data_IF_366167665797
#
_entry.id   IF_366167665797
#
_cell.length_a   1.000
_cell.length_b   1.000
_cell.length_c   1.000
_cell.angle_alpha   90.00
_cell.angle_beta   90.00
_cell.angle_gamma   90.00
#
_symmetry.space_group_name_H-M   'P 1'
#
loop_
_entity.id
_entity.type
_entity.pdbx_description
1 polymer ?
#
# COMPACT_ATOMS: atom_id res chain seq x y z
N UNK A 1 5.74 -13.44 -7.45
CA UNK A 1 6.09 -12.44 -6.36
C UNK A 1 7.08 -12.02 -7.18
N UNK A 2 7.89 -10.57 -7.26
CA UNK A 2 8.71 -9.90 -8.29
C UNK A 2 9.42 -9.03 -7.00
N UNK A 3 10.79 -9.47 -6.67
CA UNK A 3 11.55 -9.34 -5.27
C UNK A 3 12.08 -7.52 -5.32
N UNK A 4 11.65 -7.10 -6.33
CA UNK A 4 12.24 -5.75 -6.89
C UNK A 4 11.49 -4.58 -6.45
N UNK A 5 12.50 -3.69 -6.41
CA UNK A 5 12.06 -2.29 -5.60
C UNK A 5 11.05 -1.97 -7.09
N UNK A 6 11.91 -2.15 -8.41
CA UNK A 6 10.91 -1.63 -9.57
C UNK A 6 10.21 -2.84 -10.11
N UNK A 7 9.35 -2.12 -10.63
CA UNK A 7 7.98 -3.15 -11.14
C UNK A 7 8.57 -3.39 -12.03
N UNK A 8 8.95 -4.83 -12.73
CA UNK A 8 9.28 -5.58 -14.14
C UNK A 8 8.83 -4.23 -14.95
N UNK A 9 9.62 -4.48 -16.20
CA UNK A 9 9.63 -3.34 -17.22
C UNK A 9 8.02 -3.68 -17.94
N UNK A 10 7.93 -5.16 -18.09
CA UNK A 10 6.59 -5.60 -18.81
C UNK A 10 5.28 -5.04 -18.14
N UNK A 11 5.75 -5.04 -17.09
CA UNK A 11 4.14 -4.26 -16.07
C UNK A 11 4.04 -2.44 -15.89
N UNK A 12 5.37 -1.81 -16.15
CA UNK A 12 5.40 -0.90 -16.14
C UNK A 12 4.86 0.02 -17.10
N UNK A 13 4.23 0.89 -17.17
CA UNK A 13 3.53 1.69 -17.91
C UNK A 13 4.11 3.08 -18.40
N UNK A 14 5.10 3.56 -17.92
CA UNK A 14 6.19 4.18 -18.13
C UNK A 14 6.87 3.43 -19.57
N UNK A 15 6.94 2.12 -19.25
CA UNK A 15 8.32 2.08 -20.77
C UNK A 15 7.35 0.47 -21.18
N UNK A 16 6.18 0.56 -21.68
CA UNK A 16 5.35 -0.39 -22.34
C UNK A 16 4.37 0.41 -23.18
N UNK A 17 4.46 -0.33 -24.44
CA UNK A 17 3.30 0.81 -25.10
C UNK A 17 1.56 -0.20 -24.70
N UNK A 18 0.74 0.29 -23.98
CA UNK A 18 -0.78 0.00 -24.18
C UNK A 18 -1.68 0.80 -24.55
N UNK A 19 -2.96 0.28 -25.18
CA UNK A 19 -4.04 1.14 -25.71
C UNK A 19 -4.46 1.83 -24.69
N UNK A 20 -4.98 0.90 -23.54
CA UNK A 20 -5.84 1.53 -22.20
C UNK A 20 -4.72 0.89 -21.11
N UNK A 21 -4.69 1.43 -19.91
CA UNK A 21 -4.29 0.87 -18.65
C UNK A 21 -4.77 -0.41 -18.01
N UNK A 22 -5.60 -0.60 -18.49
CA UNK A 22 -6.21 -1.75 -18.27
C UNK A 22 -5.36 -2.73 -18.76
N UNK A 23 -5.06 -3.17 -20.36
CA UNK A 23 -4.93 -3.66 -20.76
C UNK A 23 -3.46 -4.57 -20.26
N UNK A 24 -2.49 -3.68 -19.08
CA UNK A 24 -1.47 -4.04 -18.41
C UNK A 24 -2.09 -4.65 -17.04
N UNK A 25 -2.00 -6.50 -16.74
CA UNK A 25 -2.36 -7.02 -15.72
C UNK A 25 -1.63 -5.89 -14.52
N UNK A 26 -2.70 -6.31 -13.20
CA UNK A 26 -2.43 -5.12 -11.98
C UNK A 26 -1.86 -5.38 -11.19
N UNK A 27 -0.59 -5.42 -10.79
CA UNK A 27 0.33 -5.41 -9.59
C UNK A 27 -0.03 -4.09 -8.70
N UNK A 28 0.05 -4.72 -7.32
CA UNK A 28 0.45 -4.08 -6.09
C UNK A 28 1.59 -3.78 -5.48
N UNK A 29 2.15 -2.72 -5.18
CA UNK A 29 3.37 -2.08 -4.11
C UNK A 29 2.77 -2.40 -2.95
N UNK A 30 3.34 -3.07 -2.17
CA UNK A 30 3.02 -3.27 -1.03
C UNK A 30 3.92 -4.04 0.05
N UNK A 31 3.31 -4.46 1.25
CA UNK A 31 3.98 -5.36 2.65
C UNK A 31 2.99 -6.17 2.93
N UNK A 32 2.85 -7.80 3.42
CA UNK A 32 1.79 -8.24 4.02
C UNK A 32 1.31 -7.72 4.96
N UNK A 33 0.16 -8.09 5.33
CA UNK A 33 -0.61 -7.06 6.16
C UNK A 33 -0.20 -7.88 7.53
N UNK A 34 0.03 -6.71 8.57
CA UNK A 34 0.60 -6.87 9.69
C UNK A 34 -0.11 -5.71 11.07
N UNK A 35 -1.22 -6.16 11.06
CA UNK A 35 -2.17 -5.29 11.55
C UNK A 35 -1.87 -4.55 13.33
N UNK A 36 -0.57 -4.99 13.80
CA UNK A 36 0.15 -4.68 14.90
C UNK A 36 1.19 -3.48 14.38
N UNK A 37 1.83 -3.81 13.38
CA UNK A 37 3.12 -2.58 13.22
C UNK A 37 1.95 -1.42 12.49
N UNK A 38 1.22 -1.73 12.06
CA UNK A 38 0.35 -0.62 11.10
C UNK A 38 -0.41 0.45 12.17
N UNK A 39 -1.08 -0.32 13.16
CA UNK A 39 -1.91 0.31 14.19
C UNK A 39 -0.91 1.19 15.05
N UNK A 40 0.31 0.18 15.50
CA UNK A 40 1.19 1.40 16.15
C UNK A 40 1.60 2.36 15.51
N UNK A 41 2.11 2.29 14.29
CA UNK A 41 2.18 2.98 13.21
C UNK A 41 1.22 4.50 13.32
N UNK A 42 0.19 4.03 13.69
CA UNK A 42 -0.78 4.94 12.88
C UNK A 42 -1.00 5.54 14.33
N UNK A 43 -0.92 5.18 15.38
CA UNK A 43 -0.98 5.96 16.93
C UNK A 43 0.17 6.46 16.80
N UNK A 44 1.11 6.47 16.80
CA UNK A 44 2.25 7.08 16.86
C UNK A 44 2.41 8.45 15.79
N UNK A 45 1.91 7.87 15.00
CA UNK A 45 1.68 9.67 14.09
C UNK A 45 0.17 10.30 14.24
N UNK A 46 -0.06 10.11 15.54
CA UNK A 46 -1.48 10.49 16.24
C UNK A 46 -2.72 10.64 15.36
N UNK A 47 -2.57 9.38 14.61
CA UNK A 47 -3.60 8.80 14.11
C UNK A 47 -4.87 7.83 14.62
N UNK A 48 -4.63 7.84 16.01
CA UNK A 48 -5.40 7.29 16.39
C UNK A 48 -6.88 8.10 16.67
N UNK A 49 -8.32 7.35 16.48
CA UNK A 49 -9.48 7.84 16.38
C UNK A 49 -10.39 6.65 17.46
N UNK A 50 -11.07 7.32 18.08
CA UNK A 50 -12.30 6.75 19.43
C UNK A 50 -13.09 6.37 18.76
N UNK A 51 -13.98 5.23 18.63
CA UNK A 51 -14.97 4.98 18.16
C UNK A 51 -16.24 6.19 18.67
N UNK A 52 -16.05 6.54 19.78
CA UNK A 52 -17.32 7.22 20.59
C UNK A 52 -16.73 8.15 21.51
N UNK A 53 -16.51 9.15 21.84
CA UNK A 53 -16.03 10.59 22.69
C UNK A 53 -15.83 10.11 23.78
N UNK A 54 -16.76 9.10 24.14
CA UNK A 54 -16.56 8.70 26.12
C UNK A 54 -15.36 7.26 26.16
N UNK A 55 -14.82 6.69 25.12
CA UNK A 55 -13.96 5.66 24.80
C UNK A 55 -12.68 5.71 25.26
N UNK A 56 -12.12 4.89 26.29
CA UNK A 56 -10.78 5.25 27.68
C UNK A 56 -9.88 5.45 25.98
N UNK A 57 -9.69 4.86 24.87
CA UNK A 57 -8.63 5.08 23.82
C UNK A 57 -9.07 4.88 22.69
N UNK A 58 -8.35 5.34 21.87
CA UNK A 58 -8.36 4.46 19.96
C UNK A 58 -9.07 3.48 19.71
N UNK A 59 -9.95 3.24 18.99
CA UNK A 59 -10.36 2.19 18.52
C UNK A 59 -10.18 1.42 17.12
N UNK A 60 -9.34 0.46 17.20
CA UNK A 60 -8.60 0.29 16.17
C UNK A 60 -8.90 0.41 14.36
N UNK A 61 -10.64 -0.25 14.09
CA UNK A 61 -11.31 0.46 13.15
C UNK A 61 -11.77 1.54 12.59
N UNK A 62 -11.82 2.49 13.62
CA UNK A 62 -11.96 4.10 13.79
C UNK A 62 -10.33 4.66 13.28
N UNK A 63 -9.64 3.95 13.77
CA UNK A 63 -8.04 4.46 13.87
C UNK A 63 -7.25 4.68 12.19
N UNK A 64 -7.67 3.12 11.76
CA UNK A 64 -7.79 2.53 10.50
C UNK A 64 -8.05 3.33 9.42
N UNK A 65 -9.86 3.64 9.44
CA UNK A 65 -10.08 4.30 8.96
C UNK A 65 -9.47 6.25 8.64
N UNK A 66 -9.26 6.51 9.90
CA UNK A 66 -8.31 7.66 10.12
C UNK A 66 -7.12 7.59 9.40
N UNK A 67 -6.34 6.42 9.87
CA UNK A 67 -5.10 6.53 9.10
C UNK A 67 -5.53 6.43 7.46
N UNK A 68 -5.87 5.77 6.87
CA UNK A 68 -6.31 5.96 4.92
C UNK A 68 -6.39 7.29 4.95
N UNK A 69 -7.46 7.82 5.70
CA UNK A 69 -8.20 9.66 4.78
C UNK A 69 -7.00 10.29 5.41
N UNK A 70 -6.16 9.94 6.19
CA UNK A 70 -4.78 11.25 7.13
C UNK A 70 -3.72 11.30 5.83
N UNK A 71 -3.76 9.24 5.50
CA UNK A 71 -2.22 9.34 4.18
C UNK A 71 -2.73 9.76 3.27
N UNK A 72 -3.55 9.95 2.37
CA UNK A 72 -4.88 10.31 1.25
C UNK A 72 -4.14 11.93 1.40
N UNK A 73 -4.47 12.43 2.30
CA UNK A 73 -4.71 13.86 2.43
C UNK A 73 -3.64 14.19 2.57
N UNK A 74 -2.27 13.37 3.13
CA UNK A 74 -0.90 14.04 3.04
C UNK A 74 -0.07 13.63 2.05
N UNK A 75 -0.54 12.41 1.44
CA UNK A 75 0.28 12.22 0.57
C UNK A 75 -0.26 12.04 -1.02
N UNK A 76 -1.67 12.28 -0.96
CA UNK A 76 -2.18 11.82 -2.51
C UNK A 76 -2.52 10.47 -2.42
N UNK A 77 -2.31 9.40 -2.19
CA UNK A 77 -2.21 8.51 -2.35
C UNK A 77 -3.05 7.24 -1.63
N UNK A 78 -3.87 6.55 -2.23
CA UNK A 78 -4.90 5.55 -1.56
C UNK A 78 -4.33 4.31 -1.35
N UNK A 79 -4.21 4.30 0.18
CA UNK A 79 -3.42 3.08 0.36
C UNK A 79 -4.92 2.05 0.75
N UNK A 80 -4.51 0.71 0.94
CA UNK A 80 -5.38 -0.63 1.34
C UNK A 80 -5.19 -1.79 1.02
N UNK A 81 -6.03 -2.40 1.75
CA UNK A 81 -5.87 -3.87 1.73
C UNK A 81 -6.33 -4.40 0.54
N UNK A 82 -5.08 -5.56 -0.32
CA UNK A 82 -5.68 -6.10 -1.48
C UNK A 82 -5.70 -7.44 -1.24
N UNK A 83 -5.99 -8.08 -1.56
CA UNK A 83 -6.03 -9.49 -1.90
C UNK A 83 -5.16 -10.04 -3.46
N UNK A 84 -3.92 -11.01 -2.68
CA UNK A 84 -3.31 -11.24 -4.05
C UNK A 84 -2.75 -12.70 -4.40
N UNK A 85 -2.59 -12.83 -5.72
CA UNK A 85 -1.78 -13.97 -5.70
C UNK A 85 -0.45 -14.44 -4.59
N UNK A 86 0.00 -15.66 -4.36
CA UNK A 86 1.25 -15.84 -3.66
C UNK A 86 1.24 -15.52 -2.15
N UNK A 87 0.27 -15.35 -1.68
CA UNK A 87 0.29 -14.75 -0.17
C UNK A 87 -1.09 -14.90 0.44
N UNK A 88 -0.65 -15.61 1.54
CA UNK A 88 -1.87 -16.09 2.25
C UNK A 88 -2.74 -14.95 3.27
N UNK A 89 -2.27 -13.88 2.96
CA UNK A 89 -2.26 -12.60 3.52
C UNK A 89 -3.06 -11.80 3.16
N UNK A 90 -3.94 -10.97 2.97
CA UNK A 90 -3.72 -9.77 2.19
C UNK A 90 -2.46 -8.51 2.16
N UNK A 91 -2.11 -8.21 1.13
CA UNK A 91 -1.14 -7.15 1.36
C UNK A 91 -1.76 -5.90 1.66
N UNK A 92 -1.17 -4.64 2.25
CA UNK A 92 -0.87 -3.37 2.32
C UNK A 92 -0.36 -2.58 1.80
N UNK A 93 -1.17 -2.35 0.60
CA UNK A 93 -0.79 -1.90 -0.77
C UNK A 93 -0.80 -0.27 -0.91
N UNK A 94 0.37 0.49 -1.26
CA UNK A 94 0.20 1.51 -1.30
C UNK A 94 -0.32 2.08 -2.66
N UNK A 95 0.27 1.56 -4.09
CA UNK A 95 -0.15 1.94 -5.37
C UNK A 95 -0.14 0.47 -6.42
N UNK A 96 -0.55 1.06 -7.26
CA UNK A 96 -0.80 -0.08 -7.79
C UNK A 96 0.75 0.40 -9.31
N UNK A 97 0.73 -0.45 -10.31
CA UNK A 97 1.51 -0.11 -11.60
C UNK A 97 0.93 0.55 -12.25
N UNK A 98 -0.38 0.45 -12.12
CA UNK A 98 -1.39 1.46 -13.11
C UNK A 98 -1.57 2.88 -12.19
N UNK A 99 -1.25 2.99 -11.06
CA UNK A 99 -0.95 4.23 -10.93
C UNK A 99 0.28 4.95 -11.05
N UNK A 100 1.14 4.53 -10.83
CA UNK A 100 2.63 5.02 -11.76
C UNK A 100 2.70 5.40 -13.09
N UNK A 101 1.24 5.97 -13.83
CA UNK A 101 1.44 6.79 -14.65
C UNK A 101 1.04 7.79 -13.99
N UNK A 102 0.53 8.25 -13.20
CA UNK A 102 0.86 10.15 -12.66
C UNK A 102 1.16 9.86 -11.06
N UNK A 103 1.66 8.84 -10.77
CA UNK A 103 2.64 8.89 -9.41
C UNK A 103 4.39 9.23 -9.61
N UNK A 104 5.12 10.05 -9.08
CA UNK A 104 6.17 10.66 -9.35
C UNK A 104 7.22 9.39 -8.09
N UNK A 105 8.50 9.39 -8.75
CA UNK A 105 9.57 9.10 -7.37
C UNK A 105 9.37 9.42 -5.77
N UNK A 106 8.69 10.55 -5.49
CA UNK A 106 8.46 11.08 -4.21
C UNK A 106 7.41 9.96 -3.75
N UNK A 107 6.35 9.58 -4.84
CA UNK A 107 5.28 8.66 -3.67
C UNK A 107 5.73 7.57 -3.45
N UNK A 108 7.20 7.25 -4.42
CA UNK A 108 7.45 5.89 -4.03
C UNK A 108 8.32 5.91 -2.53
N UNK A 109 9.24 7.11 -2.60
CA UNK A 109 10.57 6.80 -1.52
C UNK A 109 9.31 7.49 -0.29
N UNK A 110 7.95 8.23 -0.31
CA UNK A 110 6.92 8.35 0.74
C UNK A 110 6.47 6.91 0.87
N UNK A 111 6.37 5.92 0.35
CA UNK A 111 5.90 4.57 0.56
C UNK A 111 7.29 3.34 1.07
N UNK A 112 8.46 3.89 1.05
CA UNK A 112 9.43 3.21 1.42
C UNK A 112 9.48 3.67 2.64
N UNK A 113 9.51 4.87 2.86
CA UNK A 113 9.67 5.48 4.28
C UNK A 113 8.55 5.67 4.97
N UNK A 114 7.28 5.28 4.68
CA UNK A 114 6.42 4.84 5.44
C UNK A 114 7.05 3.54 5.87
N UNK A 115 6.70 2.74 5.04
CA UNK A 115 6.96 0.47 5.11
C UNK A 115 7.92 0.26 6.57
N UNK A 116 9.03 1.71 5.88
CA UNK A 116 10.38 1.60 6.94
C UNK A 116 9.75 1.84 8.23
N UNK A 117 9.10 3.00 8.40
CA UNK A 117 8.61 4.09 9.86
C UNK A 117 7.80 2.97 10.75
N UNK A 118 6.84 2.02 9.96
CA UNK A 118 5.75 0.87 10.67
C UNK A 118 6.22 -0.09 11.17
N UNK A 119 8.22 -0.10 11.20
CA UNK A 119 9.36 -1.52 11.58
C UNK A 119 8.77 -2.68 10.56
N UNK A 120 8.51 -2.68 9.10
CA UNK A 120 8.82 -3.68 8.30
C UNK A 120 10.12 -3.32 7.81
N UNK A 121 11.25 -4.50 7.09
CA UNK A 121 11.96 -4.51 6.21
C UNK A 121 11.77 -3.91 5.05
N UNK A 122 12.05 -2.77 4.45
CA UNK A 122 11.26 -2.31 3.62
C UNK A 122 12.05 -2.98 2.21
N UNK A 123 13.35 -3.74 2.50
CA UNK A 123 14.27 -4.20 1.11
C UNK A 123 13.68 -5.45 0.81
N UNK A 124 13.05 -6.06 1.91
CA UNK A 124 12.65 -8.08 2.57
C UNK A 124 11.01 -8.08 1.78
N UNK A 125 10.96 -6.82 2.80
CA UNK A 125 9.30 -7.43 3.01
C UNK A 125 8.44 -6.44 1.91
N UNK A 126 8.69 -5.39 1.44
CA UNK A 126 8.44 -4.67 -0.05
C UNK A 126 8.53 -5.02 -0.97
N UNK A 127 7.53 -5.40 -1.69
CA UNK A 127 7.40 -6.15 -3.31
C UNK A 127 6.39 -6.26 -3.96
N UNK A 128 6.32 -6.34 -5.35
CA UNK A 128 5.02 -6.25 -5.98
C UNK A 128 4.12 -7.81 -5.97
N UNK A 129 3.02 -7.46 -6.22
CA UNK A 129 2.25 -8.24 -6.16
C UNK A 129 0.78 -8.34 -7.26
N UNK A 130 0.57 -9.56 -7.51
CA UNK A 130 -0.39 -9.79 -8.81
C UNK A 130 -1.76 -9.72 -8.09
N UNK A 131 -2.50 -8.83 -8.56
CA UNK A 131 -3.73 -8.72 -7.90
C UNK A 131 -4.97 -10.19 -8.10
N UNK A 132 -5.57 -10.60 -7.86
CA UNK A 132 -6.11 -12.05 -7.30
C UNK A 132 -7.04 -12.06 -8.37
N UNK A 133 -8.07 -10.95 -9.42
CA UNK A 133 -8.55 -10.83 -9.76
C UNK A 133 -8.20 -11.15 -11.22
N UNK A 134 -6.67 -11.04 -11.51
CA UNK A 134 -5.87 -11.27 -12.73
C UNK A 134 -6.45 -12.37 -13.42
N UNK A 135 -6.77 -12.74 -14.21
CA UNK A 135 -6.90 -13.79 -14.84
C UNK A 135 -5.56 -14.39 -15.38
N UNK A 136 -5.34 -15.36 -15.26
CA UNK A 136 -4.21 -16.32 -15.32
C UNK A 136 -4.47 -16.58 -16.94
#
# INVERSE_FOLDING_TARGET
>A
MFPRRTVPDEFNPVTVDFKTLSDLPLLWYGVPYDGQKILKYALRRGYGKKSHPKDPGPHPLSTWHNFLEKYKERYGMDVGLRKVWGCDRHVFAFYSNRDMAVLDVRHHDRAMSTIAAMGFDADKDAKWWVDIHEKC
#
